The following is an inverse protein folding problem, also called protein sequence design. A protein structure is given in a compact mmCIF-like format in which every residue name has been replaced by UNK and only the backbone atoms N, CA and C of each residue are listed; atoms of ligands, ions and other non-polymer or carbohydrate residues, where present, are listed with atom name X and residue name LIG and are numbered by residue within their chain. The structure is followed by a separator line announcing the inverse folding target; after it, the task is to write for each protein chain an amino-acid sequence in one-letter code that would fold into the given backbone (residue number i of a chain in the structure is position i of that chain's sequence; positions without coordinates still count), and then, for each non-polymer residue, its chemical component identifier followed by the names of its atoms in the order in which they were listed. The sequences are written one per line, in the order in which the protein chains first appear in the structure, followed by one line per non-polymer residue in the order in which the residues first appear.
data_IF_676412817742
#
_entry.id   IF_676412817742
#
_cell.length_a   1.000
_cell.length_b   1.000
_cell.length_c   1.000
_cell.angle_alpha   90.00
_cell.angle_beta   90.00
_cell.angle_gamma   90.00
#
_symmetry.space_group_name_H-M   'P 1'
#
loop_
_entity.id
_entity.type
_entity.pdbx_description
1 polymer ?
#
# COMPACT_ATOMS: atom_id res chain seq x y z
N UNK A 1 -18.50 11.79 -1.44
CA UNK A 1 -18.47 10.63 -0.57
C UNK A 1 -16.97 9.76 -0.58
N UNK A 2 -16.02 10.45 -0.52
CA UNK A 2 -14.55 9.92 -0.82
C UNK A 2 -13.52 9.43 -0.28
N UNK A 3 -13.83 9.90 1.44
CA UNK A 3 -12.98 9.74 2.43
C UNK A 3 -13.66 8.38 3.65
N UNK A 4 -14.44 7.84 3.67
CA UNK A 4 -14.64 6.63 4.37
C UNK A 4 -14.29 5.75 4.03
N UNK A 5 -14.07 5.24 2.56
CA UNK A 5 -13.44 4.45 1.44
C UNK A 5 -11.96 4.06 2.12
N UNK A 6 -11.31 5.45 1.52
CA UNK A 6 -10.18 5.28 1.82
C UNK A 6 -9.15 4.82 2.93
N UNK A 7 -9.91 5.10 4.24
CA UNK A 7 -9.88 4.98 5.57
C UNK A 7 -10.06 3.16 5.85
N UNK A 8 -10.74 3.15 5.14
CA UNK A 8 -11.05 1.32 5.09
C UNK A 8 -10.00 0.54 4.94
N UNK A 9 -9.89 0.89 3.19
CA UNK A 9 -8.67 0.49 2.57
C UNK A 9 -7.18 0.78 3.50
N UNK A 10 -7.14 1.70 3.59
CA UNK A 10 -5.33 1.77 5.09
C UNK A 10 -5.86 0.43 6.18
N UNK A 11 -6.85 0.28 6.62
CA UNK A 11 -6.74 -0.69 7.53
C UNK A 11 -6.68 -2.37 7.18
N UNK A 12 -7.59 -2.33 5.85
CA UNK A 12 -7.33 -3.88 5.41
C UNK A 12 -5.64 -3.75 5.09
N UNK A 13 -5.51 -3.14 4.42
CA UNK A 13 -3.95 -3.42 3.94
C UNK A 13 -2.72 -2.97 5.13
N UNK A 14 -2.97 -2.43 6.19
CA UNK A 14 -1.99 -2.29 7.36
C UNK A 14 -2.39 -4.05 8.30
N UNK A 15 -3.28 -4.44 8.01
CA UNK A 15 -3.93 -5.59 8.46
C UNK A 15 -2.98 -6.75 8.04
N UNK A 16 -3.52 -6.92 6.45
CA UNK A 16 -2.47 -7.81 5.57
C UNK A 16 -1.25 -7.36 5.81
N UNK A 17 -0.56 -6.55 5.97
CA UNK A 17 1.12 -6.42 6.19
C UNK A 17 1.06 -6.64 7.31
N UNK A 18 0.83 -6.83 8.24
CA UNK A 18 1.17 -7.50 9.33
C UNK A 18 0.91 -9.00 9.53
N UNK A 19 0.55 -9.59 8.67
CA UNK A 19 0.24 -11.25 8.08
C UNK A 19 1.42 -11.43 7.27
N UNK A 20 1.26 -10.81 6.25
CA UNK A 20 2.30 -10.75 5.05
C UNK A 20 2.60 -9.77 4.65
N UNK A 21 3.89 -9.35 5.40
CA UNK A 21 4.34 -7.73 5.33
C UNK A 21 4.82 -8.03 3.37
N UNK A 22 5.26 -8.73 2.72
CA UNK A 22 5.42 -8.47 1.49
C UNK A 22 4.16 -8.77 0.08
N UNK A 23 2.46 -8.55 0.74
CA UNK A 23 1.85 -8.38 -0.13
C UNK A 23 1.76 -7.08 -0.42
N UNK A 24 2.55 -7.25 -2.04
CA UNK A 24 2.50 -6.02 -2.69
C UNK A 24 1.23 -5.77 -3.20
N UNK A 25 0.14 -6.42 -3.17
CA UNK A 25 -1.14 -5.48 -3.54
C UNK A 25 -1.76 -4.44 -2.42
N UNK A 26 -1.28 -4.95 -1.33
CA UNK A 26 -1.32 -4.39 -0.37
C UNK A 26 -0.89 -3.08 -0.18
N UNK A 27 0.76 -3.29 -0.83
CA UNK A 27 1.71 -2.10 -0.62
C UNK A 27 1.12 -0.96 -1.57
N UNK A 28 0.23 -1.59 -2.27
CA UNK A 28 -0.08 -0.57 -3.83
C UNK A 28 -1.34 0.18 -3.54
N UNK A 29 -1.72 -0.19 -2.61
CA UNK A 29 -3.10 0.33 -2.76
C UNK A 29 -3.12 1.14 -1.50
N UNK A 30 -2.23 0.72 -0.60
CA UNK A 30 -2.01 1.66 0.58
C UNK A 30 -1.16 2.91 -0.04
N UNK A 31 -0.09 2.98 -0.71
CA UNK A 31 0.62 4.04 -1.73
C UNK A 31 -0.53 4.98 -2.22
N UNK A 32 -1.08 4.29 -3.27
CA UNK A 32 -2.56 5.03 -3.59
C UNK A 32 -3.39 5.57 -2.88
N UNK A 33 -3.51 5.16 -1.72
CA UNK A 33 -4.46 5.89 -0.53
C UNK A 33 -3.86 6.79 0.26
N UNK A 34 -2.41 6.82 0.36
CA UNK A 34 -1.58 7.96 0.91
C UNK A 34 -1.59 8.95 0.48
N UNK A 35 -1.19 8.58 -1.29
CA UNK A 35 -1.36 9.89 -2.13
C UNK A 35 -2.67 10.76 -2.19
N UNK A 36 -3.59 10.15 -2.19
CA UNK A 36 -4.88 10.65 -2.27
C UNK A 36 -5.26 11.46 -1.22
N UNK A 37 -4.55 11.18 0.22
CA UNK A 37 -4.82 11.92 1.65
C UNK A 37 -3.62 13.38 2.23
N UNK A 38 -2.39 13.20 0.30
CA UNK A 38 -1.22 14.00 0.72
C UNK A 38 -0.30 13.81 0.95
N UNK A 39 -0.53 12.83 1.97
CA UNK A 39 0.82 12.20 2.31
C UNK A 39 1.92 11.46 1.39
N UNK A 40 2.47 12.60 0.89
CA UNK A 40 2.99 11.51 0.09
C UNK A 40 4.91 11.26 0.21
N UNK A 41 5.25 11.96 1.46
CA UNK A 41 6.43 11.19 1.86
C UNK A 41 6.16 9.58 2.85
N UNK A 42 4.87 9.64 3.07
CA UNK A 42 4.42 8.12 3.97
C UNK A 42 4.22 7.50 2.32
N UNK A 43 3.94 7.64 1.05
CA UNK A 43 3.59 7.03 0.42
C UNK A 43 4.81 6.66 -0.70
N UNK A 44 5.86 7.25 -0.47
CA UNK A 44 6.86 7.09 -1.33
C UNK A 44 7.52 6.08 -0.62
N UNK A 45 7.82 5.79 0.63
CA UNK A 45 8.07 4.98 1.36
C UNK A 45 7.39 3.60 1.33
N UNK A 46 5.98 3.65 1.72
CA UNK A 46 5.18 2.18 1.13
C UNK A 46 5.16 2.14 0.33
N UNK A 47 5.79 2.36 -1.32
CA UNK A 47 6.18 2.33 -2.61
C UNK A 47 7.23 1.56 -3.24
N UNK A 48 8.21 2.33 -2.33
CA UNK A 48 9.88 1.38 -1.99
C UNK A 48 9.49 0.53 -1.01
N UNK A 49 8.86 -0.13 -0.46
CA UNK A 49 8.63 -1.28 0.31
C UNK A 49 7.79 -2.45 -0.65
N UNK A 50 7.00 -1.59 -1.95
CA UNK A 50 6.37 -2.72 -3.06
C UNK A 50 7.34 -3.01 -3.70
N UNK A 51 8.30 -1.89 -4.20
CA UNK A 51 9.27 -2.78 -5.04
C UNK A 51 10.11 -3.65 -4.39
N UNK A 52 10.44 -3.46 -3.08
CA UNK A 52 11.32 -4.03 -2.49
C UNK A 52 10.70 -5.73 -2.44
N UNK A 53 9.81 -5.36 -2.06
CA UNK A 53 8.08 -7.05 -1.54
C UNK A 53 8.29 -7.28 -3.16
N UNK A 54 8.06 -6.88 -4.09
CA UNK A 54 7.97 -7.28 -5.66
C UNK A 54 8.74 -7.64 -6.40
N UNK A 55 10.69 -7.46 -5.97
CA UNK A 55 11.30 -7.53 -6.82
C UNK A 55 12.06 -9.13 -6.68
N UNK A 56 10.83 -9.99 -5.94
CA UNK A 56 11.07 -11.37 -6.83
C UNK A 56 9.52 -12.12 -6.82
N UNK A 57 9.09 -11.07 -7.32
CA UNK A 57 7.46 -11.39 -8.02
C UNK A 57 7.26 -11.73 -9.05
N UNK A 58 7.39 -12.84 -9.50
CA UNK A 58 7.04 -13.07 -11.58
C UNK A 58 6.23 -12.28 -11.76
N UNK A 59 5.55 -11.57 -11.53
CA UNK A 59 4.18 -10.80 -12.17
C UNK A 59 4.17 -9.53 -12.07
N UNK A 60 4.63 -8.47 -13.27
CA UNK A 60 4.73 -7.17 -12.95
C UNK A 60 3.05 -6.03 -12.83
N UNK A 61 2.94 -5.23 -12.60
CA UNK A 61 1.58 -4.88 -12.48
C UNK A 61 1.36 -3.27 -13.18
#
# INVERSE_FOLDING_TARGET
MKLGQVQLLYRVYHNDLDIYPENGWSLHGLAQSLQAQGKTAEAETVQQQYQQAWQYADIAL
#
